data_IF_463108494517
#
_entry.id   IF_463108494517
#
_cell.length_a   1.000
_cell.length_b   1.000
_cell.length_c   1.000
_cell.angle_alpha   90.00
_cell.angle_beta   90.00
_cell.angle_gamma   90.00
#
_symmetry.space_group_name_H-M   'P 1'
#
loop_
_entity.id
_entity.type
_entity.pdbx_description
1 polymer ?
#
# COMPACT_ATOMS: atom_id res chain seq x y z
N UNK A 1 -15.62 17.20 20.13
CA UNK A 1 -15.70 16.57 19.13
C UNK A 1 -15.82 15.03 19.03
N UNK A 2 -14.56 14.21 19.33
CA UNK A 2 -14.11 12.82 19.04
C UNK A 2 -14.82 12.29 19.82
N UNK A 3 -14.90 12.52 21.06
CA UNK A 3 -16.02 11.82 21.91
C UNK A 3 -17.21 11.40 21.57
N UNK A 4 -17.98 12.32 21.26
CA UNK A 4 -19.08 12.68 21.08
C UNK A 4 -19.48 11.70 20.03
N UNK A 5 -18.80 11.82 19.10
CA UNK A 5 -18.75 10.89 17.50
C UNK A 5 -18.62 9.38 17.82
N UNK A 6 -17.72 8.81 18.99
CA UNK A 6 -17.19 8.03 19.41
C UNK A 6 -18.43 7.05 19.57
N UNK A 7 -19.35 8.11 21.06
CA UNK A 7 -20.69 7.88 21.36
C UNK A 7 -22.17 7.87 20.60
N UNK A 8 -21.85 8.55 19.42
CA UNK A 8 -22.86 8.17 18.59
C UNK A 8 -22.52 7.35 17.36
N UNK A 9 -21.46 6.64 17.67
CA UNK A 9 -21.48 5.41 16.52
C UNK A 9 -21.24 5.63 15.28
N UNK A 10 -20.06 6.94 15.50
CA UNK A 10 -20.04 7.98 14.23
C UNK A 10 -18.39 6.92 13.75
N UNK A 11 -17.94 7.05 12.39
CA UNK A 11 -15.94 6.59 12.26
C UNK A 11 -15.53 8.00 12.85
N UNK A 12 -14.43 7.63 13.15
CA UNK A 12 -13.51 8.56 13.44
C UNK A 12 -11.95 8.18 13.05
N UNK A 13 -11.41 8.78 12.49
CA UNK A 13 -9.50 8.62 11.64
C UNK A 13 -8.99 9.68 12.92
N UNK A 14 -7.75 9.61 13.54
CA UNK A 14 -6.85 10.37 14.15
C UNK A 14 -5.86 10.15 13.83
N UNK A 15 -4.97 11.07 13.54
CA UNK A 15 -3.90 10.71 13.34
C UNK A 15 -2.86 11.90 14.42
N UNK A 16 -2.17 11.60 15.42
CA UNK A 16 -1.68 12.55 16.23
C UNK A 16 -0.10 12.64 16.50
N UNK A 17 0.64 13.09 16.22
CA UNK A 17 2.15 12.85 16.43
C UNK A 17 2.54 12.84 18.11
N UNK A 18 1.73 13.20 18.76
CA UNK A 18 2.28 13.17 20.19
C UNK A 18 1.90 12.42 21.23
N UNK A 19 0.73 11.85 20.82
CA UNK A 19 0.08 10.49 21.66
C UNK A 19 -0.68 10.70 22.37
N UNK A 20 -0.84 12.29 22.83
CA UNK A 20 -1.91 12.88 24.25
C UNK A 20 -3.07 11.78 24.00
N UNK A 21 -3.66 12.63 22.59
CA UNK A 21 -5.31 12.80 21.92
C UNK A 21 -5.53 11.37 21.64
N UNK A 22 -4.66 10.63 21.45
CA UNK A 22 -5.14 9.26 21.01
C UNK A 22 -4.94 8.43 22.28
N UNK A 23 -4.08 8.72 23.42
CA UNK A 23 -4.25 8.23 24.83
C UNK A 23 -6.28 8.17 25.35
N UNK A 24 -6.08 9.72 25.33
CA UNK A 24 -7.37 10.17 25.68
C UNK A 24 -8.27 9.22 25.01
N UNK A 25 -8.70 9.37 23.83
CA UNK A 25 -9.66 8.42 22.74
C UNK A 25 -9.76 7.01 23.17
N UNK A 26 -8.36 6.31 23.55
CA UNK A 26 -8.56 4.88 23.86
C UNK A 26 -9.59 4.93 25.53
N UNK A 27 -9.34 5.68 26.65
CA UNK A 27 -9.74 5.74 27.21
C UNK A 27 -11.40 5.84 27.32
N UNK A 28 -11.71 6.82 26.48
CA UNK A 28 -13.19 7.00 26.07
C UNK A 28 -14.21 6.19 25.77
N UNK A 29 -13.00 5.26 25.00
CA UNK A 29 -13.70 4.40 23.90
C UNK A 29 -14.98 3.14 24.85
N UNK A 30 -16.06 3.45 24.25
CA UNK A 30 -16.97 2.24 24.83
C UNK A 30 -16.66 1.33 25.10
N UNK A 31 -16.41 0.00 25.82
CA UNK A 31 -16.23 -1.86 25.81
C UNK A 31 -16.92 -2.05 24.42
N UNK A 32 -18.48 -1.63 24.20
CA UNK A 32 -18.70 -2.35 22.87
C UNK A 32 -18.07 -2.15 21.78
N UNK A 33 -17.49 -0.76 21.73
CA UNK A 33 -16.64 -0.68 20.43
C UNK A 33 -15.18 -0.95 20.46
N UNK A 34 -14.65 -1.13 21.22
CA UNK A 34 -13.60 -1.67 21.36
C UNK A 34 -12.57 -2.35 20.75
N UNK A 35 -13.37 -3.06 19.54
CA UNK A 35 -13.54 -4.49 18.60
C UNK A 35 -13.35 -3.45 17.20
N UNK A 36 -14.26 -2.53 17.06
CA UNK A 36 -13.89 -1.68 15.90
C UNK A 36 -12.76 -0.61 16.08
N UNK A 37 -11.65 -0.81 16.99
CA UNK A 37 -10.99 0.11 16.97
C UNK A 37 -9.38 -0.07 16.44
N UNK A 38 -8.88 0.08 15.60
CA UNK A 38 -7.38 -0.07 14.70
C UNK A 38 -6.24 1.30 15.60
N UNK A 39 -5.41 0.77 16.18
CA UNK A 39 -4.59 1.52 16.76
C UNK A 39 -2.99 0.97 16.04
N UNK A 40 -2.67 2.38 15.06
CA UNK A 40 -1.29 2.12 14.38
C UNK A 40 -0.22 2.63 15.45
N UNK A 41 0.65 2.11 15.65
CA UNK A 41 1.23 2.53 16.55
C UNK A 41 3.04 2.56 16.18
N UNK A 42 3.76 3.16 15.24
CA UNK A 42 4.90 2.96 14.61
C UNK A 42 6.13 2.58 15.65
N UNK A 43 5.76 3.14 16.73
CA UNK A 43 6.86 2.99 17.98
C UNK A 43 6.67 1.52 18.70
N UNK A 44 5.47 0.78 18.20
CA UNK A 44 5.10 -0.56 19.16
C UNK A 44 6.14 -1.70 18.23
N UNK A 45 7.35 -2.25 18.76
CA UNK A 45 8.33 -3.02 18.65
C UNK A 45 8.09 -4.55 18.53
N UNK A 46 7.27 -4.51 19.63
CA UNK A 46 6.77 -5.81 20.01
C UNK A 46 5.18 -6.32 19.36
N UNK A 47 4.76 -5.61 18.51
CA UNK A 47 3.78 -6.09 17.67
C UNK A 47 3.56 -4.95 16.46
N UNK A 48 4.54 -4.90 15.61
CA UNK A 48 4.53 -4.55 14.47
C UNK A 48 3.59 -4.48 13.13
N UNK A 49 2.68 -3.49 12.88
CA UNK A 49 1.63 -3.51 12.01
C UNK A 49 2.19 -3.42 10.48
N UNK A 50 1.73 -4.24 9.69
CA UNK A 50 2.17 -4.44 8.46
C UNK A 50 1.04 -3.49 7.72
N UNK A 51 1.40 -2.76 6.55
CA UNK A 51 0.58 -2.42 5.66
C UNK A 51 0.99 -2.28 4.39
N UNK A 52 0.49 -3.06 3.86
CA UNK A 52 0.90 -3.18 2.32
C UNK A 52 0.18 -2.19 1.51
N UNK A 53 0.91 -1.41 0.79
CA UNK A 53 0.37 0.18 0.34
C UNK A 53 -0.22 -0.45 -1.78
N UNK A 54 0.14 -1.74 -1.71
CA UNK A 54 -0.20 -1.91 -3.49
C UNK A 54 -0.97 -2.78 -3.05
N UNK A 55 -2.12 -3.05 -2.41
CA UNK A 55 -3.29 -4.17 -1.82
C UNK A 55 -4.49 -3.19 -2.24
N UNK A 56 -5.03 -4.33 -3.19
CA UNK A 56 -6.16 -3.77 -4.02
C UNK A 56 -7.46 -4.66 -3.40
N UNK A 57 -8.42 -3.66 -3.32
CA UNK A 57 -9.65 -4.14 -2.16
C UNK A 57 -10.97 -4.62 -3.36
N UNK A 58 -11.13 -3.51 -4.36
CA UNK A 58 -12.11 -4.06 -5.30
C UNK A 58 -12.57 -5.27 -5.87
N UNK A 59 -13.43 -5.82 -5.60
CA UNK A 59 -13.81 -6.64 -6.60
C UNK A 59 -14.37 -6.78 -7.84
N UNK A 60 -14.96 -5.45 -8.04
CA UNK A 60 -15.05 -4.72 -9.66
C UNK A 60 -13.85 -4.64 -10.35
N UNK A 61 -13.85 -5.55 -11.42
CA UNK A 61 -13.03 -5.72 -12.56
C UNK A 61 -12.55 -4.18 -12.75
N UNK A 62 -13.08 -3.35 -12.89
CA UNK A 62 -12.79 -1.94 -13.56
C UNK A 62 -12.51 -0.81 -12.28
N UNK A 63 -12.99 -0.95 -10.98
CA UNK A 63 -12.06 -0.21 -10.06
C UNK A 63 -11.20 -0.59 -9.24
N UNK A 64 -10.95 -1.85 -9.95
CA UNK A 64 -9.42 -2.63 -9.15
C UNK A 64 -8.53 -2.34 -10.37
N UNK A 65 -8.95 -2.26 -11.50
CA UNK A 65 -7.59 -1.46 -12.50
C UNK A 65 -7.59 -0.10 -12.11
N UNK A 66 -7.93 0.46 -11.89
CA UNK A 66 -8.23 1.69 -11.40
C UNK A 66 -7.10 2.19 -9.90
N UNK A 67 -7.91 1.43 -9.19
CA UNK A 67 -7.08 0.92 -7.60
C UNK A 67 -5.71 0.49 -8.17
N UNK A 68 -5.49 -0.34 -8.77
CA UNK A 68 -3.88 -0.63 -8.80
C UNK A 68 -2.97 0.36 -9.59
N UNK A 69 -3.84 1.23 -10.76
CA UNK A 69 -2.85 2.60 -11.03
C UNK A 69 -2.51 3.17 -10.11
N UNK A 70 -3.71 3.72 -9.64
CA UNK A 70 -3.74 4.29 -8.13
C UNK A 70 -2.49 4.63 -6.80
N UNK A 71 -2.47 3.09 -6.77
CA UNK A 71 -1.61 2.48 -5.65
C UNK A 71 -0.44 2.97 -6.11
N UNK A 72 -0.09 2.08 -7.39
CA UNK A 72 1.11 2.31 -7.75
C UNK A 72 2.09 3.97 -7.95
N UNK A 73 0.56 4.55 -8.44
CA UNK A 73 1.33 6.08 -8.60
C UNK A 73 1.31 6.53 -6.85
N UNK A 74 0.81 6.51 -5.96
CA UNK A 74 0.83 6.53 -4.63
C UNK A 74 1.92 5.75 -4.11
N UNK A 75 2.21 5.03 -4.31
CA UNK A 75 3.77 4.40 -3.80
C UNK A 75 4.71 5.08 -5.06
N UNK A 76 4.84 5.35 -5.70
CA UNK A 76 5.46 6.06 -6.14
C UNK A 76 6.01 7.49 -5.67
N UNK A 77 4.67 8.21 -5.79
CA UNK A 77 4.87 9.88 -5.11
C UNK A 77 5.54 9.69 -3.56
N UNK A 78 5.07 8.64 -2.85
CA UNK A 78 5.88 8.35 -1.65
C UNK A 78 7.59 8.54 -1.47
N UNK A 79 7.87 7.27 -2.85
CA UNK A 79 9.20 7.49 -2.68
C UNK A 79 10.07 8.33 -3.33
N UNK A 80 9.37 9.17 -3.76
CA UNK A 80 10.29 10.52 -4.32
C UNK A 80 10.07 11.54 -3.26
N UNK A 81 8.94 11.08 -2.43
CA UNK A 81 8.94 11.90 -1.20
C UNK A 81 10.57 11.93 -0.28
N UNK A 82 10.52 10.53 -0.56
CA UNK A 82 11.60 10.13 0.92
C UNK A 82 12.92 10.53 0.27
N UNK A 83 13.35 9.96 -1.05
CA UNK A 83 14.59 10.07 -1.60
C UNK A 83 15.08 10.82 -2.60
N UNK A 84 14.00 11.90 -2.56
CA UNK A 84 14.02 12.74 -3.84
C UNK A 84 14.14 12.47 -5.11
N UNK A 85 13.74 13.41 -5.95
CA UNK A 85 13.67 13.30 -7.53
C UNK A 85 15.29 13.01 -8.15
N UNK A 86 16.08 13.72 -7.66
CA UNK A 86 17.64 12.67 -7.86
C UNK A 86 17.99 11.99 -8.28
N UNK A 87 17.63 11.26 -6.78
CA UNK A 87 18.47 9.53 -6.98
C UNK A 87 16.74 8.73 -7.11
N UNK A 88 15.68 9.10 -7.10
CA UNK A 88 14.43 8.35 -7.35
C UNK A 88 13.58 9.15 -8.70
N UNK A 89 14.46 8.86 -10.02
CA UNK A 89 14.66 9.44 -11.20
C UNK A 89 14.04 9.28 -12.00
N UNK A 90 13.39 9.77 -13.53
CA UNK A 90 12.27 9.07 -14.09
C UNK A 90 12.36 7.85 -14.49
N UNK A 91 13.63 7.16 -15.24
CA UNK A 91 13.89 5.92 -14.97
C UNK A 91 13.53 5.03 -14.20
N UNK A 92 14.14 5.19 -12.70
CA UNK A 92 13.62 4.22 -11.63
C UNK A 92 12.10 4.42 -11.31
N UNK A 93 11.67 5.85 -11.67
CA UNK A 93 9.99 5.44 -11.43
C UNK A 93 9.19 4.54 -12.27
N UNK A 94 9.54 4.57 -13.73
CA UNK A 94 9.02 4.24 -14.46
C UNK A 94 9.10 2.56 -14.37
N UNK A 95 10.44 2.35 -14.05
CA UNK A 95 10.68 0.61 -13.22
C UNK A 95 9.79 0.58 -12.03
N UNK A 96 9.95 1.18 -11.40
CA UNK A 96 9.12 0.91 -9.83
C UNK A 96 7.56 0.83 -10.19
N UNK A 97 7.10 1.78 -11.25
CA UNK A 97 6.22 1.43 -10.94
C UNK A 97 5.64 -0.19 -12.08
N UNK A 98 5.77 -0.50 -12.84
CA UNK A 98 5.99 -1.25 -13.95
C UNK A 98 6.27 -2.95 -13.03
N UNK A 99 7.13 -2.66 -12.27
CA UNK A 99 6.72 -3.85 -11.09
C UNK A 99 5.88 -3.89 -10.29
N UNK A 100 5.33 -2.73 -9.51
CA UNK A 100 4.22 -2.84 -8.37
C UNK A 100 2.85 -3.07 -9.17
N UNK A 101 2.82 -2.88 -10.47
CA UNK A 101 1.68 -2.65 -11.55
C UNK A 101 1.99 -4.65 -11.74
N UNK A 102 3.21 -5.10 -11.93
CA UNK A 102 3.46 -6.95 -11.91
C UNK A 102 2.85 -7.36 -11.45
N UNK A 103 3.55 -6.97 -9.76
CA UNK A 103 2.80 -7.66 -8.62
C UNK A 103 1.35 -7.71 -8.46
N UNK A 104 0.55 -6.47 -8.43
CA UNK A 104 -0.47 -6.73 -8.41
C UNK A 104 -1.75 -7.08 -9.12
N UNK A 105 -1.04 -7.62 -10.43
CA UNK A 105 -1.70 -8.55 -11.27
C UNK A 105 -1.73 -10.23 -11.34
N UNK A 106 -1.16 -10.52 -9.92
CA UNK A 106 -1.38 -11.72 -9.44
C UNK A 106 -2.12 -11.77 -8.16
N UNK A 107 -3.76 -11.48 -8.77
CA UNK A 107 -4.84 -11.87 -7.81
C UNK A 107 -4.72 -13.01 -6.75
N UNK A 108 -3.67 -13.85 -6.69
CA UNK A 108 -3.76 -15.36 -5.87
C UNK A 108 -2.72 -14.86 -4.88
N UNK A 109 -2.01 -14.49 -4.83
CA UNK A 109 -0.38 -14.38 -3.94
C UNK A 109 -0.26 -12.90 -3.99
N UNK A 110 -0.59 -11.70 -4.72
CA UNK A 110 -0.18 -10.47 -4.46
C UNK A 110 0.83 -10.23 -4.73
N UNK A 111 1.66 -8.95 -3.98
CA UNK A 111 2.81 -9.07 -3.84
C UNK A 111 3.29 -7.70 -2.59
N UNK A 112 4.24 -7.59 -2.27
CA UNK A 112 4.68 -6.41 -1.20
C UNK A 112 5.75 -5.54 -2.14
N UNK A 113 5.89 -4.66 -1.59
CA UNK A 113 6.65 -3.82 -2.00
C UNK A 113 8.76 -4.31 -2.42
N UNK A 114 8.67 -5.07 -0.74
CA UNK A 114 9.77 -6.07 -0.89
C UNK A 114 9.81 -6.71 -1.95
N UNK A 115 8.85 -6.86 -2.62
CA UNK A 115 9.28 -8.11 -4.09
C UNK A 115 8.96 -7.20 -5.52
N UNK A 116 8.91 -5.69 -5.44
CA UNK A 116 9.20 -4.49 -6.03
C UNK A 116 10.97 -5.13 -6.68
N UNK A 117 12.15 -5.00 -5.57
CA UNK A 117 13.56 -5.12 -6.49
C UNK A 117 13.60 -6.58 -6.67
N UNK A 118 13.12 -7.90 -5.96
CA UNK A 118 13.04 -8.97 -6.67
C UNK A 118 12.85 -9.42 -7.63
N UNK A 119 12.08 -8.59 -8.66
CA UNK A 119 11.54 -8.39 -10.24
C UNK A 119 12.95 -8.39 -10.86
N UNK A 120 13.90 -7.78 -10.24
CA UNK A 120 14.54 -7.19 -11.58
C UNK A 120 16.03 -7.54 -10.98
N UNK A 121 16.28 -9.07 -10.34
CA UNK A 121 16.91 -9.19 -9.73
C UNK A 121 17.49 -11.23 -9.46
N UNK A 122 15.74 -11.30 -9.49
CA UNK A 122 15.42 -13.36 -9.79
C UNK A 122 14.37 -13.60 -10.59
N UNK A 123 15.09 -14.03 -12.13
CA UNK A 123 15.20 -14.15 -13.18
C UNK A 123 13.74 -15.04 -13.02
N UNK A 124 13.70 -16.22 -12.11
CA UNK A 124 12.72 -17.09 -12.29
C UNK A 124 11.20 -16.67 -11.73
N UNK A 125 11.36 -15.71 -10.25
CA UNK A 125 10.34 -14.99 -10.13
C UNK A 125 9.73 -13.93 -10.71
N UNK A 126 10.49 -13.18 -11.50
CA UNK A 126 10.05 -12.36 -12.56
C UNK A 126 9.31 -13.10 -13.81
N UNK A 127 9.98 -14.12 -14.39
CA UNK A 127 9.41 -14.77 -15.46
C UNK A 127 8.00 -15.77 -15.01
N UNK A 128 7.94 -15.86 -13.63
CA UNK A 128 6.51 -16.19 -13.12
C UNK A 128 5.73 -15.14 -12.75
N UNK A 129 5.54 -13.82 -12.20
CA UNK A 129 4.87 -12.83 -12.02
C UNK A 129 4.30 -12.56 -13.53
N UNK A 130 5.41 -12.11 -14.36
CA UNK A 130 4.59 -11.54 -15.70
C UNK A 130 4.35 -12.40 -16.52
N UNK A 131 4.55 -13.67 -16.50
CA UNK A 131 3.02 -14.85 -17.08
C UNK A 131 1.76 -14.57 -16.21
N UNK A 132 1.31 -14.09 -14.76
CA UNK A 132 0.37 -13.43 -14.69
C UNK A 132 -0.06 -12.28 -15.47
N UNK A 133 0.72 -11.55 -15.68
CA UNK A 133 0.10 -9.74 -16.48
C UNK A 133 -1.00 -10.22 -17.48
N UNK A 134 -1.73 -9.52 -17.19
CA UNK A 134 -3.15 -9.22 -18.15
C UNK A 134 -2.90 -7.56 -18.72
N UNK A 135 -2.36 -6.93 -18.04
CA UNK A 135 -2.35 -5.73 -19.00
C UNK A 135 -1.55 -5.51 -19.55
N UNK A 136 -1.90 -5.21 -21.15
CA UNK A 136 -0.85 -5.20 -22.62
C UNK A 136 0.34 -4.20 -21.98
N UNK A 137 -0.19 -3.23 -21.67
CA UNK A 137 1.00 -1.83 -21.50
C UNK A 137 2.53 -2.27 -20.21
N UNK A 138 1.75 -3.28 -19.22
CA UNK A 138 3.05 -3.72 -18.24
C UNK A 138 3.71 -5.19 -19.26
N UNK A 139 2.78 -5.78 -19.88
CA UNK A 139 3.54 -6.81 -20.72
C UNK A 139 4.69 -6.13 -21.71
N UNK A 140 4.19 -4.76 -22.59
CA UNK A 140 5.31 -4.23 -23.39
C UNK A 140 6.26 -3.87 -22.69
N UNK A 141 6.07 -3.60 -21.10
CA UNK A 141 7.15 -2.93 -20.87
C UNK A 141 8.39 -4.09 -20.57
N UNK A 142 8.04 -5.01 -20.49
CA UNK A 142 8.54 -6.20 -19.80
C UNK A 142 9.52 -6.95 -21.33
N UNK A 143 8.56 -6.83 -22.76
CA UNK A 143 9.13 -7.57 -23.82
C UNK A 143 9.82 -6.48 -24.26
N UNK A 144 9.80 -5.12 -24.14
CA UNK A 144 10.16 -4.66 -24.99
C UNK A 144 11.40 -3.22 -24.51
N UNK A 145 11.42 -2.97 -22.80
CA UNK A 145 12.23 -1.82 -22.46
C UNK A 145 12.99 -2.65 -21.51
N UNK A 146 12.59 -3.87 -20.98
CA UNK A 146 13.52 -4.05 -19.71
C UNK A 146 14.22 -5.25 -20.32
#
# INVERSE_FOLDING_TARGET
>A
MARQDLWCGDGLCVIDPHGDLVEDIIAYTPKSRAKDMIIFDPGDWERPMGMNILEVISEDSTLRAMEKDRAALDATAIFIKIFGDEVFGPRIQHYFRNGALTLMEDDEEGGTLIDVPRLFVDDAFMKYKVSKVKNPVVKAFWEHEY
#
